data_IF_302092368187
#
_entry.id   IF_302092368187
#
_cell.length_a   1.000
_cell.length_b   1.000
_cell.length_c   1.000
_cell.angle_alpha   90.00
_cell.angle_beta   90.00
_cell.angle_gamma   90.00
#
_symmetry.space_group_name_H-M   'P 1'
#
loop_
_entity.id
_entity.type
_entity.pdbx_description
1 polymer ?
#
# COMPACT_ATOMS: atom_id res chain seq x y z
N UNK A 1 -4.49 -21.86 -6.69
CA UNK A 1 -3.82 -21.15 -6.40
C UNK A 1 -4.31 -19.72 -5.62
N UNK A 2 -3.90 -19.83 -4.36
CA UNK A 2 -3.71 -19.18 -3.59
C UNK A 2 -3.72 -17.51 -4.17
N UNK A 3 -5.29 -16.73 -4.38
CA UNK A 3 -5.19 -15.46 -4.78
C UNK A 3 -4.52 -14.44 -3.81
N UNK A 4 -4.62 -14.92 -2.46
CA UNK A 4 -4.07 -14.17 -1.52
C UNK A 4 -2.98 -13.48 -1.68
N UNK A 5 -1.84 -13.79 -1.90
CA UNK A 5 -0.66 -12.93 -2.17
C UNK A 5 -0.34 -12.30 -3.09
N UNK A 6 -1.58 -12.50 -4.19
CA UNK A 6 -1.63 -11.58 -5.70
C UNK A 6 -2.46 -10.53 -5.14
N UNK A 7 -3.45 -10.67 -4.10
CA UNK A 7 -4.34 -9.39 -3.78
C UNK A 7 -3.16 -7.96 -3.00
N UNK A 8 -2.58 -9.22 -2.26
CA UNK A 8 -1.18 -8.61 -1.47
C UNK A 8 -0.71 -7.25 -1.91
N UNK A 9 -0.09 -8.39 -3.30
CA UNK A 9 0.92 -7.44 -3.86
C UNK A 9 0.45 -6.38 -4.69
N UNK A 10 -1.15 -6.83 -5.09
CA UNK A 10 -1.68 -5.68 -5.68
C UNK A 10 -2.27 -4.31 -5.33
N UNK A 11 -2.41 -4.61 -3.91
CA UNK A 11 -2.29 -3.44 -3.01
C UNK A 11 -1.19 -2.65 -2.59
N UNK A 12 -0.23 -3.54 -2.39
CA UNK A 12 1.18 -2.34 -2.12
C UNK A 12 1.30 -1.83 -3.58
N UNK A 13 1.01 -1.91 -4.81
CA UNK A 13 1.77 -1.90 -5.89
C UNK A 13 0.70 -0.21 -5.91
N UNK A 14 -0.94 -0.52 -5.48
CA UNK A 14 -1.50 0.41 -6.18
C UNK A 14 -1.13 1.93 -4.75
N UNK A 15 -1.19 1.27 -3.75
CA UNK A 15 -1.48 2.00 -2.18
C UNK A 15 0.11 3.27 -2.68
N UNK A 16 1.28 2.29 -3.01
CA UNK A 16 2.47 3.23 -3.31
C UNK A 16 2.66 4.06 -4.65
N UNK A 17 1.66 3.75 -5.55
CA UNK A 17 1.38 4.44 -6.65
C UNK A 17 0.47 5.80 -6.47
N UNK A 18 -0.60 5.37 -5.54
CA UNK A 18 -1.14 6.18 -4.97
C UNK A 18 -0.62 7.32 -4.29
N UNK A 19 0.14 7.17 -3.43
CA UNK A 19 0.73 8.61 -2.34
C UNK A 19 1.75 8.98 -3.25
N UNK A 20 2.89 8.02 -4.27
CA UNK A 20 3.41 9.23 -5.36
C UNK A 20 2.49 10.13 -6.29
N UNK A 21 1.88 9.58 -6.64
CA UNK A 21 0.69 10.66 -7.19
C UNK A 21 0.58 11.42 -6.35
N UNK A 22 -0.29 11.38 -5.19
CA UNK A 22 -1.05 12.77 -4.40
C UNK A 22 0.21 13.29 -4.03
N UNK A 23 1.41 13.24 -3.47
CA UNK A 23 2.32 13.72 -2.88
C UNK A 23 2.95 14.88 -3.85
N UNK A 24 2.33 14.24 -5.63
CA UNK A 24 3.06 15.40 -6.30
C UNK A 24 1.95 16.45 -6.92
N UNK A 25 0.19 16.09 -6.49
CA UNK A 25 -0.43 17.04 -6.81
C UNK A 25 -0.24 17.81 -5.94
N UNK A 26 -0.16 17.55 -4.49
CA UNK A 26 -0.41 18.50 -3.11
C UNK A 26 1.45 19.52 -2.81
N UNK A 27 2.36 18.70 -3.58
CA UNK A 27 3.38 19.50 -3.47
C UNK A 27 3.93 18.78 -4.73
N UNK A 28 4.31 19.70 -5.60
CA UNK A 28 5.08 19.20 -6.85
C UNK A 28 6.53 19.42 -6.66
N UNK A 29 6.95 20.55 -5.70
CA UNK A 29 8.32 20.81 -5.38
C UNK A 29 9.19 19.26 -4.46
N UNK A 30 7.84 18.78 -3.74
CA UNK A 30 8.42 17.49 -2.79
C UNK A 30 9.25 16.87 -3.68
N UNK A 31 10.64 16.62 -2.53
CA UNK A 31 11.37 15.97 -2.97
C UNK A 31 11.25 14.34 -3.09
N UNK A 32 11.71 13.75 -4.44
CA UNK A 32 11.96 12.39 -4.47
C UNK A 32 12.26 11.44 -3.57
N UNK A 33 13.31 11.89 -3.09
CA UNK A 33 13.34 10.68 -1.83
C UNK A 33 12.30 11.03 -0.96
N UNK A 34 11.74 11.83 -0.05
CA UNK A 34 10.74 11.97 0.81
C UNK A 34 9.60 11.17 0.27
N UNK A 35 8.98 11.57 -1.01
CA UNK A 35 7.97 10.84 -1.59
C UNK A 35 8.07 9.31 -2.03
N UNK A 36 9.26 8.95 -2.57
CA UNK A 36 9.52 7.58 -2.10
C UNK A 36 9.10 7.25 -0.97
N UNK A 37 9.44 7.53 -0.08
CA UNK A 37 9.88 6.85 1.69
C UNK A 37 8.10 7.38 1.99
N UNK A 38 7.29 7.81 1.75
CA UNK A 38 5.99 8.05 1.98
C UNK A 38 5.55 7.25 1.67
N UNK A 39 5.59 6.50 -0.03
CA UNK A 39 5.03 5.86 -0.57
C UNK A 39 5.32 3.96 -0.30
N UNK A 40 6.75 4.35 0.45
CA UNK A 40 6.83 2.81 0.77
C UNK A 40 6.10 2.33 2.19
N UNK A 41 6.01 3.93 3.20
CA UNK A 41 5.62 3.27 4.55
C UNK A 41 4.12 2.95 4.25
N UNK A 42 3.70 4.22 3.41
CA UNK A 42 1.78 3.64 3.21
C UNK A 42 1.54 1.92 2.63
N UNK A 43 2.32 1.79 1.80
CA UNK A 43 2.12 0.32 0.92
C UNK A 43 2.44 -0.67 2.57
N UNK A 44 3.60 -0.52 2.93
CA UNK A 44 3.62 -1.32 4.27
C UNK A 44 2.30 -1.35 5.37
N UNK A 45 1.75 -0.01 5.72
CA UNK A 45 0.29 -0.03 6.28
C UNK A 45 -0.40 -0.81 5.84
N UNK A 46 -0.74 -0.40 4.43
CA UNK A 46 -1.61 -0.49 3.53
C UNK A 46 -1.87 -2.43 3.57
N UNK A 47 -0.83 -3.50 3.30
CA UNK A 47 -0.03 -4.51 3.08
C UNK A 47 -0.60 -5.03 4.85
N UNK A 48 0.04 -4.22 5.69
CA UNK A 48 -0.78 -4.76 7.29
C UNK A 48 -2.01 -4.83 7.48
N UNK A 49 -2.42 -4.18 6.86
CA UNK A 49 -4.18 -3.46 7.51
C UNK A 49 -4.88 -4.97 6.77
N UNK A 50 -4.92 -5.15 5.02
CA UNK A 50 -5.29 -6.42 4.60
C UNK A 50 -4.87 -7.62 5.13
N UNK A 51 -3.56 -7.74 5.96
CA UNK A 51 -3.36 -9.15 6.39
C UNK A 51 -4.13 -9.17 7.32
N UNK A 52 -4.54 -8.03 8.26
CA UNK A 52 -5.31 -8.44 9.41
C UNK A 52 -6.51 -8.05 9.01
N UNK A 53 -7.22 -7.93 7.79
CA UNK A 53 -8.61 -8.16 7.28
C UNK A 53 -8.60 -9.32 7.27
N UNK A 54 -7.76 -10.22 6.13
CA UNK A 54 -7.52 -11.56 5.63
C UNK A 54 -8.07 -12.30 6.45
N UNK A 55 -7.10 -12.00 7.64
CA UNK A 55 -6.83 -13.19 8.86
C UNK A 55 -7.67 -12.86 9.72
N UNK A 56 -8.95 -12.14 10.18
CA UNK A 56 -10.17 -11.60 10.51
C UNK A 56 -10.84 -12.78 9.95
N UNK A 57 -11.15 -12.29 8.55
CA UNK A 57 -12.11 -13.50 7.67
C UNK A 57 -11.70 -15.13 7.70
N UNK A 58 -10.44 -15.38 7.60
CA UNK A 58 -10.07 -16.43 7.92
C UNK A 58 -10.77 -17.57 8.84
N UNK A 59 -10.51 -16.36 10.36
CA UNK A 59 -11.15 -16.80 11.46
C UNK A 59 -12.15 -17.06 11.57
N UNK A 60 -13.31 -16.12 11.25
CA UNK A 60 -14.79 -16.28 10.72
C UNK A 60 -15.26 -17.39 10.45
N UNK A 61 -14.43 -17.98 9.81
CA UNK A 61 -14.62 -18.74 8.55
C UNK A 61 -14.90 -20.95 9.04
#
# INVERSE_FOLDING_TARGET
MNITPVILIAAALFSYMFIYFMCKVVNPQASKRHVVWAGICFAILVVMLFSILLLLLLVER
#
